data_IF_045194258491
#
_entry.id   IF_045194258491
#
_cell.length_a   1.000
_cell.length_b   1.000
_cell.length_c   1.000
_cell.angle_alpha   90.00
_cell.angle_beta   90.00
_cell.angle_gamma   90.00
#
_symmetry.space_group_name_H-M   'P 1'
#
loop_
_entity.id
_entity.type
_entity.pdbx_description
1 polymer ?
#
# COMPACT_ATOMS: atom_id res chain seq x y z
N UNK A 1 -0.75 17.25 13.77
CA UNK A 1 -0.53 15.83 13.61
C UNK A 1 -1.65 15.06 14.16
N UNK A 2 -2.55 14.19 13.89
CA UNK A 2 -3.52 13.55 13.24
C UNK A 2 -3.64 12.01 13.61
N UNK A 3 -3.25 11.72 14.54
CA UNK A 3 -3.45 10.35 15.64
C UNK A 3 -4.07 8.98 14.71
N UNK A 4 -3.31 8.80 13.79
CA UNK A 4 -3.38 6.93 13.05
C UNK A 4 -3.75 6.27 14.12
N UNK A 5 -5.23 6.07 13.48
CA UNK A 5 -5.50 4.62 14.61
C UNK A 5 -4.57 3.51 14.38
N UNK A 6 -3.98 2.82 15.31
CA UNK A 6 -2.98 2.09 15.62
C UNK A 6 -3.11 0.72 15.01
N UNK A 7 -1.80 0.83 14.12
CA UNK A 7 -1.46 0.09 13.26
C UNK A 7 -1.13 -1.30 14.06
N UNK A 8 -1.91 -1.85 15.03
CA UNK A 8 -1.76 -2.57 15.62
C UNK A 8 -1.58 -4.42 15.09
N UNK A 9 -0.23 -4.45 14.60
CA UNK A 9 0.44 -5.95 14.24
C UNK A 9 1.13 -5.77 15.71
N UNK A 10 1.44 -8.07 16.39
CA UNK A 10 2.44 -8.13 17.26
C UNK A 10 3.79 -7.66 16.54
N UNK A 11 4.22 -6.97 16.15
CA UNK A 11 5.64 -6.80 15.74
C UNK A 11 6.95 -6.66 16.92
N UNK A 12 8.07 -7.77 16.80
CA UNK A 12 8.75 -7.80 17.49
C UNK A 12 9.38 -6.29 17.36
N UNK A 13 10.29 -5.77 18.55
CA UNK A 13 10.63 -4.16 18.68
C UNK A 13 11.94 -3.79 17.51
N UNK A 14 12.37 -4.63 17.28
CA UNK A 14 13.16 -4.58 15.72
C UNK A 14 12.50 -4.16 14.12
N UNK A 15 11.39 -5.08 14.64
CA UNK A 15 10.45 -4.66 13.01
C UNK A 15 9.24 -4.20 13.54
N UNK A 16 9.48 -3.23 14.32
CA UNK A 16 8.40 -2.16 14.91
C UNK A 16 7.70 -1.16 13.23
N UNK A 17 8.60 -0.50 12.49
CA UNK A 17 7.73 -0.11 11.60
C UNK A 17 8.01 -0.91 10.52
N UNK A 18 7.47 -2.06 10.22
CA UNK A 18 7.01 -2.94 9.26
C UNK A 18 5.25 -2.61 9.13
N UNK A 19 4.92 -2.39 9.91
CA UNK A 19 3.43 -2.04 9.96
C UNK A 19 3.53 -0.38 9.06
N UNK A 20 3.99 0.06 9.19
CA UNK A 20 4.05 1.67 8.16
C UNK A 20 3.97 1.10 6.71
N UNK A 21 5.10 0.20 6.64
CA UNK A 21 5.42 -0.55 5.26
C UNK A 21 4.16 -1.39 4.53
N UNK A 22 4.14 -2.10 5.24
CA UNK A 22 2.36 -2.75 4.72
C UNK A 22 1.47 -1.44 4.92
N UNK A 23 1.11 -0.59 5.52
CA UNK A 23 -0.17 0.33 4.71
C UNK A 23 0.30 1.35 4.04
N UNK A 24 2.06 1.56 3.89
CA UNK A 24 2.35 2.41 2.82
C UNK A 24 2.18 1.66 1.56
N UNK A 25 1.17 2.18 0.18
CA UNK A 25 1.42 1.25 -1.28
C UNK A 25 2.94 1.34 -1.73
N UNK A 26 3.80 2.40 -1.23
CA UNK A 26 4.88 2.61 -1.81
C UNK A 26 6.01 0.93 -1.90
N UNK A 27 5.51 0.10 -1.27
CA UNK A 27 5.90 -1.25 -1.40
C UNK A 27 5.70 -1.93 -2.67
N UNK A 28 4.79 -1.56 -3.52
CA UNK A 28 4.19 -2.08 -4.43
C UNK A 28 5.11 -2.16 -5.62
N UNK A 29 5.58 -1.06 -5.61
CA UNK A 29 6.69 -1.03 -6.97
C UNK A 29 8.31 -0.58 -6.60
N UNK A 30 8.09 -1.05 -5.31
CA UNK A 30 9.80 -0.84 -4.83
C UNK A 30 10.24 -2.67 -4.44
N UNK A 31 10.86 -3.18 -5.17
CA UNK A 31 11.33 -4.35 -5.01
C UNK A 31 12.11 -5.47 -3.84
N UNK A 32 12.81 -3.98 -3.49
CA UNK A 32 13.49 -4.17 -2.02
C UNK A 32 12.34 -4.00 -0.60
N UNK A 33 11.22 -3.71 -0.98
CA UNK A 33 10.29 -3.75 0.30
C UNK A 33 9.52 -5.07 -0.40
N UNK A 34 8.73 -5.05 -1.27
CA UNK A 34 8.26 -6.47 -1.55
C UNK A 34 8.71 -7.41 -0.95
N UNK A 35 10.06 -7.70 -1.50
CA UNK A 35 10.77 -9.01 -1.18
C UNK A 35 11.04 -9.57 0.21
N UNK A 36 10.67 -8.07 1.46
CA UNK A 36 10.80 -8.50 2.62
C UNK A 36 9.86 -9.34 2.91
N UNK A 37 8.11 -8.59 2.60
CA UNK A 37 7.11 -8.88 2.98
C UNK A 37 7.17 -11.04 1.80
N UNK A 38 7.52 -11.17 1.17
CA UNK A 38 7.57 -12.48 0.76
C UNK A 38 8.82 -13.00 1.05
N UNK A 39 10.12 -12.73 1.55
CA UNK A 39 10.91 -13.55 2.49
C UNK A 39 10.54 -13.72 3.99
N UNK A 40 9.49 -12.84 4.87
CA UNK A 40 8.70 -13.55 6.11
C UNK A 40 8.29 -15.06 5.85
N UNK A 41 7.28 -14.67 4.83
CA UNK A 41 6.89 -16.15 4.39
C UNK A 41 6.22 -16.28 2.89
N UNK A 42 7.18 -16.76 1.86
CA UNK A 42 6.50 -17.27 0.29
C UNK A 42 5.83 -17.49 0.20
N UNK A 43 4.74 -19.01 1.40
CA UNK A 43 3.94 -19.38 0.91
C UNK A 43 2.63 -18.77 1.32
N UNK A 44 2.64 -18.08 2.72
CA UNK A 44 1.49 -17.24 3.21
C UNK A 44 1.12 -15.82 1.78
N UNK A 45 2.40 -15.16 1.55
CA UNK A 45 2.69 -14.32 1.03
C UNK A 45 2.05 -14.69 -0.61
N UNK A 46 1.83 -15.91 -1.68
CA UNK A 46 1.26 -16.22 -2.40
C UNK A 46 -0.17 -16.35 -1.63
N UNK A 47 -0.69 -16.84 -0.46
CA UNK A 47 -1.90 -17.06 -0.32
C UNK A 47 -2.66 -15.82 0.17
N UNK A 48 -2.09 -14.68 0.50
CA UNK A 48 -2.50 -13.38 0.53
C UNK A 48 -2.69 -12.30 -0.54
N UNK A 49 -2.51 -13.15 -1.70
CA UNK A 49 -2.49 -12.41 -3.13
C UNK A 49 -1.49 -11.09 -2.48
N UNK A 50 0.07 -11.76 -2.14
CA UNK A 50 1.01 -10.10 -2.49
C UNK A 50 0.23 -8.89 -0.93
N UNK A 51 -0.55 -9.37 -0.49
CA UNK A 51 -0.94 -8.12 0.48
C UNK A 51 -0.30 -8.34 2.09
N UNK A 52 0.55 -7.37 2.20
CA UNK A 52 1.05 -7.15 3.26
C UNK A 52 0.43 -7.35 4.68
N UNK A 53 -0.82 -6.26 4.67
CA UNK A 53 -1.70 -6.07 5.60
C UNK A 53 -2.11 -7.56 6.19
N UNK A 54 -2.81 -8.31 5.41
CA UNK A 54 -3.24 -9.52 4.91
C UNK A 54 -1.97 -10.73 5.63
N UNK A 55 -0.95 -10.81 5.03
CA UNK A 55 0.23 -11.35 5.58
C UNK A 55 0.54 -11.31 6.94
N UNK A 56 0.80 -9.38 7.75
CA UNK A 56 1.22 -9.57 8.77
C UNK A 56 0.22 -9.70 9.92
N UNK A 57 -1.48 -10.00 9.03
CA UNK A 57 -2.13 -10.41 10.15
C UNK A 57 -2.27 -11.69 10.71
N UNK A 58 -1.74 -12.44 9.71
CA UNK A 58 -1.70 -14.49 9.53
C UNK A 58 -0.44 -14.79 9.79
N UNK A 59 0.12 -13.79 9.38
CA UNK A 59 2.29 -14.40 10.25
C UNK A 59 2.47 -14.95 11.47
N UNK A 60 2.80 -16.46 11.32
CA UNK A 60 3.22 -16.92 12.95
C UNK A 60 4.13 -16.15 13.34
N UNK A 61 3.79 -15.58 14.60
CA UNK A 61 4.63 -15.09 15.65
C UNK A 61 6.49 -15.19 15.52
N UNK A 62 6.61 -16.52 15.35
CA UNK A 62 7.83 -17.42 15.27
C UNK A 62 8.75 -16.85 14.35
N UNK A 63 7.67 -16.77 13.00
CA UNK A 63 8.61 -16.42 11.95
C UNK A 63 8.69 -15.08 11.67
N UNK A 64 8.08 -14.03 12.87
CA UNK A 64 8.61 -12.67 13.07
C UNK A 64 10.10 -12.51 13.79
N UNK A 65 9.89 -13.46 14.87
CA UNK A 65 11.11 -13.18 15.76
C UNK A 65 12.43 -13.90 15.15
N UNK A 66 12.07 -14.85 13.85
CA UNK A 66 13.06 -15.12 13.18
C UNK A 66 14.02 -14.18 12.66
N UNK A 67 13.05 -13.74 11.74
CA UNK A 67 13.41 -12.71 11.23
C UNK A 67 13.97 -11.46 12.06
N UNK A 68 13.35 -10.60 12.56
CA UNK A 68 14.07 -9.98 13.62
C UNK A 68 14.91 -10.54 14.34
N UNK A 69 15.94 -11.64 14.64
CA UNK A 69 16.99 -12.46 14.74
C UNK A 69 18.09 -12.90 13.52
N UNK A 70 17.38 -11.85 12.75
CA UNK A 70 18.41 -12.50 11.13
C UNK A 70 19.26 -11.44 10.95
N UNK A 71 20.16 -11.30 11.14
CA UNK A 71 21.08 -10.14 10.53
C UNK A 71 21.23 -9.61 9.27
N UNK A 72 20.58 -10.42 8.58
CA UNK A 72 20.54 -10.97 6.37
C UNK A 72 19.12 -10.13 6.07
N UNK A 73 17.83 -10.26 7.19
CA UNK A 73 17.15 -9.98 6.89
C UNK A 73 17.02 -8.31 7.32
N UNK A 74 17.65 -8.04 8.58
CA UNK A 74 17.88 -6.90 9.39
C UNK A 74 18.52 -5.83 8.44
N UNK A 75 19.49 -6.29 7.88
CA UNK A 75 20.09 -5.29 6.65
C UNK A 75 19.57 -4.96 5.79
N UNK A 76 18.32 -5.84 5.13
CA UNK A 76 17.25 -5.58 3.73
C UNK A 76 16.50 -4.55 4.30
N UNK A 77 15.90 -4.80 5.56
CA UNK A 77 14.95 -4.06 5.93
C UNK A 77 15.66 -2.80 6.53
N UNK A 78 16.82 -2.64 6.91
CA UNK A 78 17.33 -1.63 7.26
C UNK A 78 17.31 -0.25 5.83
N UNK A 79 18.12 -1.16 4.65
CA UNK A 79 17.64 -0.25 3.32
C UNK A 79 16.51 -0.05 2.78
N UNK A 80 15.35 -0.84 2.76
CA UNK A 80 13.90 -0.54 2.50
C UNK A 80 13.99 0.45 3.57
N UNK A 81 13.49 0.70 4.16
CA UNK A 81 13.39 1.99 5.41
C UNK A 81 13.99 3.23 4.94
N UNK A 82 15.51 3.05 4.48
CA UNK A 82 16.28 4.28 4.42
C UNK A 82 15.22 4.52 3.11
N UNK A 83 15.23 3.87 1.70
CA UNK A 83 14.55 4.68 0.61
C UNK A 83 12.99 5.12 0.95
N UNK A 84 12.26 4.12 2.13
CA UNK A 84 11.29 4.72 2.18
C UNK A 84 11.38 5.82 3.47
N UNK A 85 12.55 6.62 4.20
CA UNK A 85 12.45 7.48 5.07
C UNK A 85 12.59 8.53 3.93
N UNK A 86 13.62 8.41 3.05
CA UNK A 86 13.41 9.26 1.99
C UNK A 86 12.51 9.88 1.03
N UNK A 87 11.54 8.45 0.87
CA UNK A 87 10.35 9.34 0.17
C UNK A 87 9.52 10.18 0.85
N UNK A 88 9.08 9.37 2.07
CA UNK A 88 8.27 10.51 2.91
C UNK A 88 9.09 11.70 3.13
N UNK A 89 10.16 11.62 3.07
CA UNK A 89 10.70 13.24 3.48
C UNK A 89 10.39 14.26 2.58
N UNK A 90 9.96 13.30 1.07
CA UNK A 90 9.81 14.78 0.59
C UNK A 90 10.67 16.09 -0.58
N UNK A 91 12.19 15.44 0.41
CA UNK A 91 13.34 16.29 0.03
C UNK A 91 13.97 15.75 -1.21
N UNK A 92 14.62 16.80 -2.10
CA UNK A 92 15.84 16.26 -2.84
C UNK A 92 14.84 15.42 -4.08
N UNK A 93 14.13 15.69 -4.43
CA UNK A 93 13.17 15.14 -5.73
C UNK A 93 13.16 16.13 -6.72
N UNK A 94 13.46 15.10 -7.84
CA UNK A 94 13.39 16.53 -8.92
C UNK A 94 12.72 17.15 -9.17
N UNK A 95 11.26 17.12 -8.79
CA UNK A 95 10.52 18.09 -8.61
C UNK A 95 10.79 19.98 -7.83
N UNK A 96 11.59 18.95 -6.81
CA UNK A 96 12.05 19.89 -5.52
C UNK A 96 12.92 21.14 -6.26
N UNK A 97 13.99 20.39 -6.79
CA UNK A 97 15.03 21.14 -7.38
C UNK A 97 14.87 21.89 -8.65
N UNK A 98 13.98 21.58 -9.70
CA UNK A 98 13.18 21.51 -11.21
C UNK A 98 12.43 22.73 -10.62
N UNK A 99 11.43 22.93 -10.03
CA UNK A 99 10.07 23.94 -9.67
C UNK A 99 9.90 24.34 -8.43
N UNK A 100 10.78 24.72 -7.38
CA UNK A 100 11.10 24.76 -5.89
C UNK A 100 10.12 25.72 -6.14
N UNK A 101 9.21 27.21 -6.78
CA UNK A 101 8.94 27.81 -6.86
C UNK A 101 7.51 27.49 -6.36
N UNK A 102 6.97 26.06 -7.15
CA UNK A 102 5.53 25.09 -7.01
C UNK A 102 5.36 24.37 -6.36
N UNK A 103 6.46 24.34 -5.26
CA UNK A 103 6.55 23.52 -4.22
C UNK A 103 5.43 23.50 -3.14
N UNK A 104 4.97 24.81 -2.79
CA UNK A 104 3.71 24.85 -2.01
C UNK A 104 2.70 24.81 -2.76
N UNK A 105 2.42 24.32 -3.75
CA UNK A 105 0.97 23.93 -4.60
C UNK A 105 0.88 22.81 -4.76
N UNK A 106 -0.46 22.33 -4.58
CA UNK A 106 -1.00 20.83 -4.63
C UNK A 106 -2.16 20.65 -5.93
N UNK A 107 -1.47 19.37 -6.67
CA UNK A 107 -2.57 19.28 -7.91
C UNK A 107 -3.22 17.88 -7.66
N UNK A 108 -4.39 18.36 -7.53
CA UNK A 108 -5.77 17.19 -7.33
C UNK A 108 -5.95 16.58 -8.49
N UNK A 109 -5.59 15.43 -8.48
CA UNK A 109 -6.02 14.54 -9.73
C UNK A 109 -7.24 13.67 -9.15
N UNK A 110 -8.32 14.11 -10.09
CA UNK A 110 -9.77 13.08 -9.86
C UNK A 110 -9.67 12.18 -10.98
N UNK A 111 -9.54 10.79 -10.51
CA UNK A 111 -9.88 9.45 -10.67
C UNK A 111 -11.50 8.60 -10.84
N UNK A 112 -12.44 8.02 -11.27
CA UNK A 112 -13.26 7.18 -10.82
C UNK A 112 -12.49 6.00 -10.06
N UNK A 113 -10.88 5.74 -10.79
CA UNK A 113 -10.20 4.37 -10.24
C UNK A 113 -9.05 4.68 -10.10
N UNK A 114 -7.78 4.09 -9.15
CA UNK A 114 -6.41 3.65 -8.91
C UNK A 114 -6.38 2.50 -8.54
N UNK A 115 -5.68 1.87 -10.29
CA UNK A 115 -4.84 0.79 -9.90
C UNK A 115 -3.72 0.65 -9.32
N UNK A 116 -2.99 0.87 -8.36
CA UNK A 116 -1.91 0.78 -7.31
C UNK A 116 -1.17 -0.24 -7.57
N UNK A 117 -2.64 -1.30 -7.14
CA UNK A 117 -1.77 -2.47 -6.52
C UNK A 117 -2.99 -3.47 -6.26
N UNK A 118 -3.06 -4.81 -6.33
CA UNK A 118 -4.40 -5.68 -6.05
C UNK A 118 -4.46 -5.89 -4.74
N UNK A 119 -3.59 -5.45 -3.92
CA UNK A 119 -4.08 -5.42 -2.48
C UNK A 119 -5.31 -4.18 -1.99
N UNK A 120 -5.19 -3.09 -2.97
CA UNK A 120 -6.32 -2.29 -2.94
C UNK A 120 -7.21 -1.99 -4.46
N UNK A 121 -7.94 -3.12 -4.43
CA UNK A 121 -8.72 -3.07 -5.68
C UNK A 121 -9.98 -2.23 -5.84
N UNK A 122 -9.23 -1.02 -6.11
CA UNK A 122 -10.47 0.19 -6.26
C UNK A 122 -9.95 0.75 -7.75
N UNK A 123 -9.44 -0.28 -9.18
CA UNK A 123 -9.60 -0.45 -10.15
C UNK A 123 -10.75 -1.63 -10.98
N UNK A 124 -11.39 -1.58 -11.89
CA UNK A 124 -11.35 -2.67 -12.82
C UNK A 124 -10.62 -2.81 -14.51
N UNK A 125 -10.22 -1.45 -14.76
CA UNK A 125 -9.32 -1.74 -16.11
C UNK A 125 -8.07 -0.68 -16.30
N UNK A 126 -7.83 -0.18 -17.43
CA UNK A 126 -6.92 0.49 -18.16
C UNK A 126 -6.66 1.92 -17.44
N UNK A 127 -7.97 2.64 -17.20
CA UNK A 127 -8.40 3.55 -16.88
C UNK A 127 -7.67 3.91 -15.13
N UNK A 128 -7.92 3.12 -14.08
CA UNK A 128 -7.64 2.79 -13.40
C UNK A 128 -6.24 2.55 -13.17
N UNK A 129 -5.15 1.39 -13.93
CA UNK A 129 -3.69 1.63 -14.14
C UNK A 129 -3.13 2.88 -14.39
N UNK A 130 -3.71 3.09 -15.66
CA UNK A 130 -2.68 4.27 -15.90
C UNK A 130 -3.10 5.53 -14.57
N UNK A 131 -4.27 5.74 -13.99
CA UNK A 131 -3.96 6.77 -13.05
C UNK A 131 -3.30 6.31 -11.78
N UNK A 132 -3.15 5.00 -11.73
CA UNK A 132 -2.36 4.35 -10.41
C UNK A 132 -0.61 4.63 -11.07
N UNK A 133 -0.17 4.24 -12.44
CA UNK A 133 0.75 4.41 -12.43
C UNK A 133 1.36 6.07 -12.82
N UNK A 134 0.41 6.74 -13.02
CA UNK A 134 0.77 8.16 -12.62
C UNK A 134 1.11 8.82 -11.16
N UNK A 135 0.14 8.11 -10.00
CA UNK A 135 0.63 8.19 -9.08
C UNK A 135 2.05 7.73 -8.31
N UNK A 136 2.20 6.49 -9.25
CA UNK A 136 3.74 6.04 -8.56
C UNK A 136 4.86 7.09 -9.39
N UNK A 137 4.71 7.65 -10.42
CA UNK A 137 5.62 8.12 -11.47
C UNK A 137 5.53 9.45 -10.51
N UNK A 138 4.35 9.93 -10.25
CA UNK A 138 4.37 12.14 -9.70
C UNK A 138 5.03 11.30 -8.11
N UNK A 139 4.67 10.17 -7.24
CA UNK A 139 5.78 10.29 -6.29
C UNK A 139 7.05 10.14 -6.23
N UNK A 140 7.83 9.29 -7.18
CA UNK A 140 9.50 9.01 -7.74
C UNK A 140 9.40 10.68 -8.48
N UNK A 141 8.75 11.47 -8.98
CA UNK A 141 9.08 13.10 -9.20
C UNK A 141 8.79 13.88 -8.34
N UNK A 142 8.07 13.35 -6.96
CA UNK A 142 8.00 13.95 -5.75
C UNK A 142 7.40 15.46 -6.60
N UNK A 143 5.87 15.02 -7.51
CA UNK A 143 5.14 16.21 -7.05
C UNK A 143 4.00 16.52 -6.71
N UNK A 144 3.79 17.44 -5.55
CA UNK A 144 3.01 17.48 -5.16
C UNK A 144 1.27 17.03 -5.48
N UNK A 145 1.18 16.07 -6.05
CA UNK A 145 -0.49 15.40 -6.01
C UNK A 145 -0.98 14.84 -5.41
N UNK A 146 -1.95 15.15 -5.11
CA UNK A 146 -3.34 14.52 -4.01
C UNK A 146 -4.16 13.97 -5.34
N UNK A 147 -4.24 12.01 -5.38
CA UNK A 147 -5.26 11.82 -6.17
C UNK A 147 -6.50 11.47 -5.15
N UNK A 148 -8.07 11.80 -5.74
CA UNK A 148 -9.19 11.82 -5.32
C UNK A 148 -10.18 11.20 -5.92
N UNK A 149 -10.83 10.30 -5.41
CA UNK A 149 -11.79 9.07 -6.19
C UNK A 149 -12.34 8.33 -5.08
N UNK A 150 -13.28 7.07 -5.49
CA UNK A 150 -13.82 5.95 -4.74
C UNK A 150 -13.07 5.09 -3.78
N UNK A 151 -14.02 4.31 -2.85
CA UNK A 151 -13.37 3.29 -2.31
C UNK A 151 -14.87 2.77 -2.46
N UNK A 152 -14.34 1.60 -3.62
CA UNK A 152 -15.80 0.77 -4.12
C UNK A 152 -15.82 -0.10 -2.97
N UNK A 153 -17.35 -0.63 -2.73
CA UNK A 153 -17.09 -1.00 -1.39
C UNK A 153 -17.07 -3.28 -2.42
N UNK A 154 -17.34 -2.97 -3.44
CA UNK A 154 -17.12 -3.77 -4.40
C UNK A 154 -16.20 -3.64 -5.70
N UNK A 155 -15.14 -4.00 -5.83
CA UNK A 155 -14.32 -4.12 -6.50
C UNK A 155 -14.74 -5.00 -8.01
N UNK A 156 -14.08 -5.01 -8.90
CA UNK A 156 -13.72 -5.94 -10.22
C UNK A 156 -14.77 -7.17 -10.02
N UNK A 157 -14.96 -7.88 -10.63
CA UNK A 157 -15.20 -9.33 -10.15
C UNK A 157 -14.65 -10.29 -10.84
N UNK A 158 -14.35 -11.32 -9.99
CA UNK A 158 -13.29 -12.37 -10.84
C UNK A 158 -14.32 -13.07 -11.65
N UNK A 159 -13.41 -13.05 -12.79
CA UNK A 159 -13.98 -14.15 -13.71
C UNK A 159 -13.68 -15.63 -13.30
N UNK A 160 -14.77 -16.63 -13.38
CA UNK A 160 -14.78 -17.64 -12.98
C UNK A 160 -15.48 -18.43 -14.29
N UNK A 161 -14.62 -19.21 -14.81
CA UNK A 161 -15.15 -19.98 -16.34
C UNK A 161 -15.95 -21.17 -16.01
N UNK A 162 -17.07 -21.69 -16.16
CA UNK A 162 -17.63 -22.98 -15.72
C UNK A 162 -17.17 -23.94 -17.13
N UNK A 163 -17.66 -24.94 -16.27
CA UNK A 163 -17.27 -26.34 -17.63
C UNK A 163 -17.81 -26.17 -18.90
N UNK A 164 -19.15 -25.69 -18.57
CA UNK A 164 -19.83 -24.79 -19.74
C UNK A 164 -19.43 -24.14 -20.82
N UNK A 165 -17.83 -23.75 -20.44
CA UNK A 165 -17.56 -22.33 -21.35
C UNK A 165 -18.43 -21.00 -20.62
N UNK A 166 -19.49 -21.30 -19.73
CA UNK A 166 -19.81 -19.85 -19.32
C UNK A 166 -19.33 -19.12 -18.45
N UNK A 167 -18.86 -17.43 -18.67
CA UNK A 167 -18.62 -16.62 -18.05
C UNK A 167 -19.39 -16.39 -16.29
N UNK A 168 -19.00 -16.78 -15.41
CA UNK A 168 -19.63 -16.53 -13.90
C UNK A 168 -18.59 -15.44 -13.72
N UNK A 169 -19.37 -14.33 -12.89
CA UNK A 169 -18.90 -13.00 -12.36
C UNK A 169 -18.96 -13.40 -10.89
N UNK A 170 -17.84 -13.44 -9.87
CA UNK A 170 -17.50 -13.85 -8.79
C UNK A 170 -17.34 -12.25 -8.03
N UNK A 171 -17.94 -11.69 -7.16
CA UNK A 171 -17.80 -10.32 -6.37
C UNK A 171 -17.35 -10.85 -4.76
N UNK A 172 -16.02 -10.52 -4.75
CA UNK A 172 -15.59 -10.33 -3.32
C UNK A 172 -15.78 -9.09 -2.58
N UNK A 173 -16.84 -9.06 -1.71
CA UNK A 173 -16.37 -7.48 -1.13
C UNK A 173 -15.56 -7.11 -0.46
N UNK A 174 -15.00 -5.61 -0.63
CA UNK A 174 -13.80 -5.41 0.15
C UNK A 174 -13.42 -5.12 1.76
N UNK A 175 -12.56 -5.74 2.24
CA UNK A 175 -12.43 -5.74 3.50
C UNK A 175 -11.62 -4.77 4.17
N UNK A 176 -12.15 -3.93 4.09
CA UNK A 176 -11.84 -2.60 4.97
C UNK A 176 -10.15 -2.59 5.77
N UNK A 177 -10.47 -3.67 6.86
CA UNK A 177 -9.56 -3.78 7.59
C UNK A 177 -8.01 -4.85 7.01
N UNK A 178 -8.68 -5.57 6.19
CA UNK A 178 -7.64 -5.75 4.88
C UNK A 178 -6.91 -5.17 4.17
N UNK A 179 -7.04 -3.49 3.78
CA UNK A 179 -6.80 -2.92 2.70
C UNK A 179 -5.18 -2.25 3.68
N UNK A 180 -4.35 -1.68 2.39
CA UNK A 180 -3.76 -0.71 2.93
C UNK A 180 -4.18 0.78 2.93
N UNK A 181 -5.48 0.63 3.71
CA UNK A 181 -6.15 2.70 4.08
C UNK A 181 -6.03 2.68 5.21
N UNK A 182 -6.45 3.47 5.49
CA UNK A 182 -6.46 4.39 6.78
C UNK A 182 -7.73 5.67 7.27
N UNK A 183 -8.92 5.67 7.62
CA UNK A 183 -9.99 6.76 7.78
C UNK A 183 -8.82 7.93 8.15
N UNK A 184 -9.09 8.93 7.40
CA UNK A 184 -8.38 10.37 7.40
C UNK A 184 -9.65 11.20 8.60
N UNK A 185 -9.75 10.97 9.93
CA UNK A 185 -10.01 11.36 10.81
C UNK A 185 -9.93 13.25 11.26
N UNK A 186 -10.25 13.26 10.54
CA UNK A 186 -9.99 15.53 10.92
C UNK A 186 -10.89 15.77 11.91
N UNK A 187 -10.25 17.29 13.33
CA UNK A 187 -11.25 17.06 14.01
C UNK A 187 -13.01 17.79 13.42
N UNK A 188 -13.01 18.43 12.52
CA UNK A 188 -14.16 18.55 11.89
C UNK A 188 -15.24 17.68 11.44
N UNK A 189 -15.11 16.45 11.53
CA UNK A 189 -15.68 15.05 10.89
C UNK A 189 -16.14 14.72 12.62
N UNK A 190 -16.91 15.52 13.24
CA UNK A 190 -17.85 14.99 14.63
C UNK A 190 -18.98 15.01 14.29
N UNK A 191 -19.78 14.34 12.84
CA UNK A 191 -20.60 14.05 12.46
C UNK A 191 -21.10 12.29 13.16
N UNK A 192 -21.76 12.25 14.08
CA UNK A 192 -22.12 10.65 14.39
C UNK A 192 -22.68 9.92 13.24
N UNK A 193 -22.47 8.69 13.09
CA UNK A 193 -22.85 7.82 12.33
C UNK A 193 -23.86 8.04 11.39
#
# INVERSE_FOLDING_TARGET
MSTVQAINFALPARLSRLGELAYNVWWSWHPEASGLFESLDPALWELTYHNPVKLLRQIAPAKLEAAASDPAFLRRYGGALIGFDRCLSGKETWFSEKHPRLASHTIAYFSAEFGVHSSLPIYSGGLGILAGDHCKEANDLGLPLVGVGFVYPQGYFHQRISPEGRQDAMYERFDYNEAPIEPLITRETSGAP
#
